data_IF_552222388392
#
_entry.id   IF_552222388392
#
_cell.length_a   1.000
_cell.length_b   1.000
_cell.length_c   1.000
_cell.angle_alpha   90.00
_cell.angle_beta   90.00
_cell.angle_gamma   90.00
#
_symmetry.space_group_name_H-M   'P 1'
#
loop_
_entity.id
_entity.type
_entity.pdbx_description
1 polymer ?
#
# COMPACT_ATOMS: atom_id res chain seq x y z
N UNK A 1 -35.72 -17.04 -11.96
CA UNK A 1 -36.01 -17.82 -10.80
C UNK A 1 -34.63 -18.99 -10.91
N UNK A 2 -34.13 -18.55 -9.28
CA UNK A 2 -32.68 -18.42 -9.52
C UNK A 2 -32.80 -19.78 -8.38
N UNK A 3 -32.28 -21.49 -8.66
CA UNK A 3 -32.09 -22.21 -7.67
C UNK A 3 -30.52 -21.82 -6.77
N UNK A 4 -31.29 -21.10 -5.57
CA UNK A 4 -29.90 -21.24 -4.79
C UNK A 4 -28.98 -22.35 -5.02
N UNK A 5 -27.87 -21.69 -5.22
CA UNK A 5 -27.04 -23.28 -4.61
C UNK A 5 -26.96 -23.33 -3.31
N UNK A 6 -27.31 -24.61 -2.81
CA UNK A 6 -26.99 -24.91 -1.40
C UNK A 6 -25.33 -25.34 -1.10
N UNK A 7 -24.59 -24.26 -0.97
CA UNK A 7 -23.14 -24.78 -0.76
C UNK A 7 -23.06 -25.43 0.92
N UNK A 8 -22.22 -26.32 1.00
CA UNK A 8 -21.67 -27.41 1.75
C UNK A 8 -21.00 -26.43 2.99
N UNK A 9 -20.34 -25.69 2.43
CA UNK A 9 -19.73 -24.56 3.24
C UNK A 9 -19.81 -23.43 3.54
N UNK A 10 -19.02 -22.66 4.48
CA UNK A 10 -19.26 -20.94 4.47
C UNK A 10 -17.88 -20.79 3.52
N UNK A 11 -16.80 -21.36 3.72
CA UNK A 11 -15.54 -20.79 2.71
C UNK A 11 -14.73 -21.76 2.50
N UNK A 12 -14.26 -21.80 0.82
CA UNK A 12 -13.52 -22.81 -0.18
C UNK A 12 -11.97 -21.89 0.47
N UNK A 13 -11.58 -22.32 1.22
CA UNK A 13 -9.39 -21.63 1.33
C UNK A 13 -8.70 -22.21 0.36
N UNK A 14 -7.98 -21.32 -0.37
CA UNK A 14 -7.68 -21.82 -1.37
C UNK A 14 -5.66 -21.52 -1.15
N UNK A 15 -5.12 -22.28 -1.39
CA UNK A 15 -3.60 -22.01 -0.76
C UNK A 15 -2.89 -22.71 -1.72
N UNK A 16 -2.42 -22.12 -2.95
CA UNK A 16 -1.92 -22.00 -4.25
C UNK A 16 -0.50 -22.57 -3.28
N UNK A 17 0.36 -23.79 -3.79
CA UNK A 17 1.83 -24.31 -3.53
C UNK A 17 2.34 -24.06 -4.72
N UNK A 18 3.87 -23.32 -4.58
CA UNK A 18 4.75 -23.36 -4.64
C UNK A 18 6.43 -22.78 -3.99
N UNK A 19 5.90 -22.53 -2.52
CA UNK A 19 6.99 -22.01 -1.96
C UNK A 19 7.03 -21.73 -0.73
N UNK A 20 6.05 -21.55 -0.18
CA UNK A 20 5.73 -21.25 1.29
C UNK A 20 6.80 -21.99 2.54
N UNK A 21 7.37 -21.30 2.71
CA UNK A 21 7.99 -21.72 4.63
C UNK A 21 7.00 -21.34 5.24
N UNK A 22 5.66 -21.30 5.12
CA UNK A 22 4.56 -20.89 5.89
C UNK A 22 3.71 -21.71 5.62
N UNK A 23 3.62 -23.29 4.67
CA UNK A 23 2.35 -23.84 4.68
C UNK A 23 2.32 -24.61 5.80
N UNK A 24 2.49 -24.99 6.82
CA UNK A 24 2.27 -25.43 7.85
C UNK A 24 1.53 -24.30 8.59
N UNK A 25 1.51 -23.29 8.69
CA UNK A 25 0.84 -21.96 8.95
C UNK A 25 -0.23 -21.53 8.80
N UNK A 26 -0.12 -21.99 7.16
CA UNK A 26 -1.32 -21.49 6.55
C UNK A 26 -2.31 -22.64 6.54
N UNK A 27 -1.97 -23.97 6.55
CA UNK A 27 -3.07 -24.78 6.72
C UNK A 27 -3.76 -25.39 8.56
N UNK A 28 -2.56 -25.10 9.29
CA UNK A 28 -2.86 -24.90 11.03
C UNK A 28 -4.26 -23.66 11.07
N UNK A 29 -3.79 -22.46 10.54
CA UNK A 29 -4.97 -21.09 10.28
C UNK A 29 -5.94 -21.53 9.67
N UNK A 30 -6.34 -22.18 8.67
CA UNK A 30 -7.43 -22.59 7.87
C UNK A 30 -7.95 -23.61 8.31
N UNK A 31 -7.35 -24.83 9.18
CA UNK A 31 -8.24 -25.62 10.24
C UNK A 31 -8.90 -25.18 11.51
N UNK A 32 -8.27 -23.50 11.92
CA UNK A 32 -8.98 -23.37 13.14
C UNK A 32 -10.05 -22.22 13.06
N UNK A 33 -10.16 -22.00 11.54
CA UNK A 33 -11.30 -20.88 11.34
C UNK A 33 -12.50 -21.93 12.30
N UNK A 34 -13.66 -20.56 12.58
CA UNK A 34 -14.73 -21.48 13.06
C UNK A 34 -15.54 -21.56 12.15
N UNK A 35 -15.44 -21.01 10.68
CA UNK A 35 -16.63 -21.37 9.78
C UNK A 35 -16.51 -22.53 9.41
N UNK A 36 -17.40 -23.23 8.81
CA UNK A 36 -17.56 -24.33 7.91
C UNK A 36 -16.74 -24.54 7.06
N UNK A 37 -15.63 -25.20 6.44
CA UNK A 37 -14.84 -25.26 5.91
C UNK A 37 -13.92 -25.81 4.75
N UNK A 38 -13.89 -26.18 3.41
CA UNK A 38 -12.76 -26.69 2.53
C UNK A 38 -11.61 -25.86 1.97
N UNK A 39 -10.46 -27.16 2.21
CA UNK A 39 -9.18 -26.48 2.01
C UNK A 39 -8.93 -27.39 0.64
N UNK A 40 -8.60 -26.36 -0.47
CA UNK A 40 -8.30 -27.01 -1.59
C UNK A 40 -6.65 -26.38 -1.73
N UNK A 41 -5.28 -27.52 -1.75
CA UNK A 41 -4.01 -27.06 -1.34
C UNK A 41 -3.35 -27.69 -2.37
N UNK A 42 -2.53 -26.86 -2.99
CA UNK A 42 -1.46 -27.87 -4.25
C UNK A 42 -0.62 -28.83 -3.40
N UNK A 43 -0.13 -30.03 -4.72
CA UNK A 43 0.48 -31.27 -4.02
C UNK A 43 1.92 -30.97 -3.34
N UNK A 44 1.84 -31.36 -2.20
CA UNK A 44 3.15 -31.51 -1.70
C UNK A 44 2.98 -32.38 -0.78
N UNK A 45 4.29 -33.56 0.07
CA UNK A 45 4.40 -34.14 0.75
C UNK A 45 3.87 -33.70 2.39
N UNK A 46 3.60 -32.27 2.58
CA UNK A 46 2.96 -31.77 4.00
C UNK A 46 1.34 -31.85 3.58
N UNK A 47 1.22 -31.13 2.28
CA UNK A 47 -0.71 -30.85 1.76
C UNK A 47 -0.93 -32.75 1.59
N UNK A 48 -0.12 -33.54 1.57
CA UNK A 48 -0.69 -35.28 1.78
C UNK A 48 -1.04 -35.42 2.84
N UNK A 49 0.02 -35.00 4.08
CA UNK A 49 -0.09 -35.66 5.19
C UNK A 49 -1.21 -34.91 6.13
N UNK A 50 -1.58 -33.70 5.71
CA UNK A 50 -3.11 -33.16 6.05
C UNK A 50 -4.27 -34.02 5.98
N UNK A 51 -4.33 -34.11 4.38
CA UNK A 51 -5.75 -34.40 3.61
C UNK A 51 -5.52 -36.08 4.01
N UNK A 52 -4.43 -36.64 4.62
CA UNK A 52 -4.50 -38.08 4.81
C UNK A 52 -5.51 -37.81 6.75
N UNK A 53 -5.28 -36.66 7.51
CA UNK A 53 -5.25 -36.35 8.58
C UNK A 53 -6.79 -35.98 8.82
N UNK A 54 -7.08 -34.76 7.60
CA UNK A 54 -8.67 -34.07 7.47
C UNK A 54 -9.61 -34.17 6.61
N UNK A 55 -10.47 -34.91 6.32
CA UNK A 55 -11.21 -35.00 5.59
C UNK A 55 -11.98 -33.96 4.16
N UNK A 56 -11.72 -33.05 4.86
CA UNK A 56 -11.96 -31.23 4.04
C UNK A 56 -11.01 -30.63 3.54
N UNK A 57 -9.84 -31.75 3.34
CA UNK A 57 -8.26 -31.02 2.40
C UNK A 57 -8.26 -31.95 1.94
N UNK A 58 -8.09 -31.08 0.08
CA UNK A 58 -7.97 -31.57 -0.97
C UNK A 58 -6.94 -31.29 -1.47
N UNK A 59 -6.06 -32.43 -2.16
CA UNK A 59 -4.76 -32.10 -2.86
C UNK A 59 -5.74 -32.19 -4.10
N UNK A 60 -4.92 -30.97 -5.09
CA UNK A 60 -4.86 -30.61 -6.35
C UNK A 60 -4.18 -29.72 -7.32
N UNK A 61 -4.12 -30.51 -8.19
CA UNK A 61 -2.69 -29.92 -9.18
C UNK A 61 -2.78 -28.19 -9.22
N UNK A 62 -4.00 -27.37 -9.50
CA UNK A 62 -4.01 -25.67 -9.76
C UNK A 62 -5.02 -25.68 -8.75
N UNK A 63 -5.00 -25.86 -7.74
CA UNK A 63 -6.06 -25.22 -6.42
C UNK A 63 -6.42 -23.92 -7.09
N UNK A 64 -6.03 -22.80 -7.52
CA UNK A 64 -6.34 -21.54 -8.02
C UNK A 64 -8.08 -21.78 -9.15
N UNK A 65 -7.57 -22.01 -10.08
CA UNK A 65 -8.71 -22.92 -11.10
C UNK A 65 -9.46 -23.90 -10.32
N UNK A 66 -9.34 -24.35 -9.53
CA UNK A 66 -10.48 -25.61 -8.82
C UNK A 66 -11.46 -24.72 -8.52
N UNK A 67 -12.90 -25.82 -9.21
CA UNK A 67 -13.94 -25.77 -8.21
C UNK A 67 -14.13 -25.40 -6.97
N UNK A 68 -14.75 -24.49 -6.47
CA UNK A 68 -15.32 -24.06 -5.18
C UNK A 68 -16.58 -24.37 -4.08
N UNK A 69 -16.62 -24.87 -3.36
CA UNK A 69 -17.70 -25.63 -2.51
C UNK A 69 -18.70 -24.18 -1.98
N UNK A 70 -17.54 -23.45 -1.47
CA UNK A 70 -18.04 -22.47 -0.26
C UNK A 70 -18.83 -21.68 -0.83
N UNK A 71 -19.81 -21.01 0.27
CA UNK A 71 -20.21 -20.00 -0.46
C UNK A 71 -19.28 -18.33 -0.44
N UNK A 72 -18.09 -18.35 0.09
CA UNK A 72 -17.12 -17.90 -0.18
C UNK A 72 -15.26 -18.71 -0.57
N UNK A 73 -14.77 -17.81 -1.40
CA UNK A 73 -13.11 -18.13 -1.83
C UNK A 73 -12.49 -17.30 -1.02
N UNK A 74 -11.72 -18.04 -0.68
CA UNK A 74 -10.59 -17.20 0.47
C UNK A 74 -9.18 -17.70 -0.22
N UNK A 75 -8.26 -16.96 -0.88
CA UNK A 75 -7.17 -17.19 -1.41
C UNK A 75 -5.98 -16.73 -0.64
N UNK A 76 -5.26 -17.96 0.03
CA UNK A 76 -3.95 -17.88 0.95
C UNK A 76 -3.36 -16.87 0.23
N UNK A 77 -2.99 -15.62 0.92
CA UNK A 77 -1.79 -14.63 0.70
C UNK A 77 -0.13 -14.71 1.57
N UNK A 78 0.21 -14.14 1.28
CA UNK A 78 2.03 -13.75 2.34
C UNK A 78 1.31 -13.37 3.52
N UNK A 79 1.99 -13.76 4.52
CA UNK A 79 1.86 -13.17 5.99
C UNK A 79 1.93 -11.80 5.96
N UNK A 80 1.23 -11.34 7.24
CA UNK A 80 0.45 -11.79 8.24
C UNK A 80 -0.92 -12.39 7.74
N UNK A 81 -1.44 -13.46 7.97
CA UNK A 81 -2.84 -13.92 8.12
C UNK A 81 -3.63 -13.16 8.37
N UNK A 82 -4.71 -12.71 7.29
CA UNK A 82 -5.75 -11.92 7.89
C UNK A 82 -6.72 -12.19 8.24
N UNK A 83 -7.68 -11.73 9.46
CA UNK A 83 -8.89 -12.44 9.71
C UNK A 83 -10.13 -12.89 9.14
N UNK A 84 -10.26 -13.86 8.21
CA UNK A 84 -10.72 -14.68 7.04
C UNK A 84 -11.77 -14.81 7.69
N UNK A 85 -12.69 -15.15 9.53
CA UNK A 85 -13.74 -15.38 10.18
C UNK A 85 -14.45 -13.91 9.85
N UNK A 86 -13.64 -12.56 10.20
CA UNK A 86 -14.21 -11.38 10.44
C UNK A 86 -14.56 -11.10 9.16
N UNK A 87 -13.74 -11.60 8.10
CA UNK A 87 -14.12 -11.11 6.60
C UNK A 87 -15.48 -12.12 6.30
N UNK A 88 -15.17 -13.03 6.96
CA UNK A 88 -17.38 -13.77 6.26
C UNK A 88 -17.95 -12.63 7.36
N UNK A 89 -17.62 -12.46 8.25
CA UNK A 89 -18.78 -11.62 8.99
C UNK A 89 -19.42 -10.58 7.90
N UNK A 90 -18.01 -9.28 7.77
CA UNK A 90 -18.22 -8.61 7.23
C UNK A 90 -18.77 -8.80 5.85
N UNK A 91 -18.65 -9.68 4.71
CA UNK A 91 -19.13 -10.20 3.39
C UNK A 91 -20.68 -9.96 3.69
N UNK A 92 -21.61 -11.30 4.99
CA UNK A 92 -22.66 -11.57 5.11
C UNK A 92 -22.99 -10.46 5.71
N UNK A 93 -22.75 -9.33 6.02
CA UNK A 93 -23.38 -8.05 6.67
C UNK A 93 -23.38 -6.97 5.69
N UNK A 94 -22.65 -6.99 4.77
CA UNK A 94 -22.43 -5.95 4.03
C UNK A 94 -22.96 -6.22 2.46
N UNK A 95 -23.10 -7.40 2.37
CA UNK A 95 -23.43 -8.17 0.69
C UNK A 95 -21.84 -7.92 -0.06
N UNK A 96 -20.60 -7.70 0.23
CA UNK A 96 -20.01 -7.64 -0.46
C UNK A 96 -19.64 -8.63 -1.70
N UNK A 97 -19.11 -8.25 -2.73
CA UNK A 97 -18.42 -8.92 -3.90
C UNK A 97 -16.84 -9.48 -3.05
N UNK A 98 -16.55 -8.54 -3.03
CA UNK A 98 -15.04 -8.74 -2.08
C UNK A 98 -14.56 -8.30 -0.97
N UNK A 99 -14.00 -8.71 -0.21
CA UNK A 99 -13.50 -8.34 1.16
C UNK A 99 -12.11 -7.79 1.20
N UNK A 100 -11.22 -7.46 1.29
CA UNK A 100 -10.03 -7.02 1.15
C UNK A 100 -9.49 -6.46 2.75
N UNK A 101 -8.06 -5.86 2.83
CA UNK A 101 -7.38 -5.68 3.97
C UNK A 101 -7.35 -4.43 3.50
N UNK A 102 -7.23 -3.08 4.79
CA UNK A 102 -6.72 -1.75 4.52
C UNK A 102 -6.41 -1.14 6.14
N UNK A 103 -5.57 -0.11 6.18
CA UNK A 103 -5.55 0.47 7.26
C UNK A 103 -6.63 0.73 7.98
N UNK A 104 -8.02 1.17 7.85
CA UNK A 104 -9.19 1.39 8.28
C UNK A 104 -10.41 0.65 7.66
N UNK A 105 -11.18 -0.29 8.44
CA UNK A 105 -12.21 -1.10 8.30
C UNK A 105 -13.66 0.02 7.21
N UNK A 106 -14.01 -0.59 6.46
CA UNK A 106 -15.30 -0.05 5.50
C UNK A 106 -16.38 -0.89 5.19
N UNK A 107 -17.38 -0.42 5.34
CA UNK A 107 -18.57 -1.86 4.85
C UNK A 107 -18.51 -0.88 3.05
N UNK A 108 -18.38 -0.12 2.87
CA UNK A 108 -18.17 0.29 1.37
C UNK A 108 -17.31 0.69 1.01
N UNK A 109 -15.97 0.32 0.65
CA UNK A 109 -14.52 0.87 0.56
C UNK A 109 -14.42 1.15 -1.58
N UNK A 110 -14.00 2.67 -1.48
CA UNK A 110 -13.12 2.99 -2.75
C UNK A 110 -12.34 2.21 -2.91
N UNK A 111 -12.55 1.61 -4.65
CA UNK A 111 -11.77 1.08 -5.41
C UNK A 111 -10.01 1.97 -5.07
N UNK A 112 -9.74 3.43 -5.27
CA UNK A 112 -9.00 3.55 -5.14
C UNK A 112 -8.10 3.51 -4.03
N UNK A 113 -8.83 3.48 -2.82
CA UNK A 113 -8.07 3.49 -1.70
C UNK A 113 -7.04 2.29 -0.85
N UNK A 114 -7.66 0.77 -2.01
CA UNK A 114 -7.31 -0.34 -2.08
C UNK A 114 -6.54 -0.62 -2.69
N UNK A 115 -6.49 -0.68 -4.18
CA UNK A 115 -5.85 -1.02 -5.53
C UNK A 115 -4.25 -1.21 -5.11
N UNK A 116 -4.03 -0.28 -4.21
CA UNK A 116 -1.95 -0.48 -4.20
C UNK A 116 -2.15 -1.94 -3.36
N UNK A 117 -2.95 -2.61 -3.08
CA UNK A 117 -2.79 -4.13 -2.31
C UNK A 117 -3.09 -5.26 -3.92
N UNK A 118 -2.72 -5.49 -5.02
CA UNK A 118 -3.11 -6.61 -5.59
C UNK A 118 -3.08 -8.11 -5.24
N UNK A 119 -2.43 -8.76 -4.00
CA UNK A 119 -2.39 -9.72 -3.17
C UNK A 119 -3.50 -10.27 -3.41
N UNK A 120 -3.42 -12.00 -3.73
CA UNK A 120 -4.24 -12.87 -3.68
C UNK A 120 -5.34 -12.94 -1.82
N UNK A 121 -4.52 -12.30 -1.10
CA UNK A 121 -5.76 -12.24 0.07
C UNK A 121 -6.60 -11.42 0.16
N UNK A 122 -7.51 -11.98 -0.04
CA UNK A 122 -8.72 -11.34 -0.17
C UNK A 122 -10.00 -12.55 -0.08
N UNK A 123 -10.85 -12.07 0.20
CA UNK A 123 -12.46 -13.02 0.05
C UNK A 123 -13.36 -12.29 -0.40
N UNK A 124 -13.25 -13.76 -1.74
CA UNK A 124 -14.16 -13.26 -2.89
C UNK A 124 -15.40 -14.25 -2.26
N UNK A 125 -16.83 -13.71 -2.98
CA UNK A 125 -18.15 -14.37 -3.47
C UNK A 125 -18.16 -15.13 -4.16
N UNK A 126 -18.17 -16.76 -4.03
CA UNK A 126 -18.22 -17.64 -5.18
C UNK A 126 -18.52 -17.61 -6.28
N UNK A 127 -19.63 -17.14 -6.13
CA UNK A 127 -20.78 -16.39 -7.62
C UNK A 127 -20.08 -15.91 -8.25
N UNK A 128 -19.48 -14.61 -7.80
CA UNK A 128 -18.75 -13.30 -8.25
C UNK A 128 -17.39 -13.92 -9.09
N UNK A 129 -16.72 -14.72 -8.06
CA UNK A 129 -15.07 -15.09 -8.36
C UNK A 129 -15.36 -16.16 -9.82
N UNK A 130 -16.31 -17.05 -9.68
CA UNK A 130 -16.55 -18.07 -10.96
C UNK A 130 -16.93 -17.25 -12.20
N UNK A 131 -17.02 -16.29 -12.29
CA UNK A 131 -16.89 -14.85 -13.43
C UNK A 131 -15.55 -14.95 -14.05
N UNK A 132 -14.70 -14.34 -13.22
CA UNK A 132 -13.40 -14.16 -13.42
C UNK A 132 -12.05 -15.30 -13.84
N UNK A 133 -12.10 -15.06 -15.12
CA UNK A 133 -10.70 -16.06 -15.10
C UNK A 133 -9.53 -15.81 -14.34
N UNK A 134 -8.85 -16.95 -14.18
CA UNK A 134 -7.73 -17.21 -13.58
C UNK A 134 -6.58 -17.07 -14.12
N UNK A 135 -5.57 -16.50 -14.16
CA UNK A 135 -4.26 -16.21 -15.36
C UNK A 135 -3.52 -15.88 -14.49
N UNK A 136 -3.47 -14.66 -13.68
CA UNK A 136 -2.35 -15.05 -12.68
C UNK A 136 -2.44 -14.36 -11.81
N UNK A 137 -1.88 -14.02 -10.33
CA UNK A 137 -2.35 -13.50 -9.13
C UNK A 137 -2.88 -11.77 -8.99
N UNK A 138 -1.83 -11.31 -9.46
CA UNK A 138 -2.14 -9.42 -9.50
C UNK A 138 -3.65 -9.80 -11.00
N UNK A 139 -3.25 -9.85 -12.48
CA UNK A 139 -4.30 -9.41 -12.90
C UNK A 139 -5.60 -10.58 -12.78
N UNK A 140 -5.42 -11.64 -12.13
CA UNK A 140 -6.58 -11.52 -11.36
C UNK A 140 -7.66 -10.83 -10.36
N UNK A 141 -6.43 -9.83 -9.49
CA UNK A 141 -7.27 -9.15 -8.15
C UNK A 141 -7.41 -7.94 -8.96
N UNK A 142 -7.21 -7.48 -10.19
CA UNK A 142 -7.21 -6.24 -11.11
C UNK A 142 -8.60 -6.54 -11.56
N UNK A 143 -8.54 -7.64 -12.17
CA UNK A 143 -9.46 -8.19 -12.91
C UNK A 143 -11.27 -7.89 -12.12
N UNK A 144 -10.57 -8.70 -11.11
CA UNK A 144 -11.96 -8.85 -10.04
C UNK A 144 -11.86 -6.97 -9.15
N UNK A 145 -11.26 -5.97 -8.77
CA UNK A 145 -11.65 -5.16 -9.20
C UNK A 145 -12.53 -3.79 -9.35
N UNK A 146 -11.94 -4.53 -10.96
CA UNK A 146 -12.94 -3.54 -12.03
C UNK A 146 -14.37 -4.12 -12.12
N UNK A 147 -14.97 -5.35 -11.56
CA UNK A 147 -16.28 -5.91 -11.76
C UNK A 147 -17.24 -5.86 -10.30
N UNK A 148 -16.24 -5.79 -9.40
CA UNK A 148 -16.60 -5.90 -7.86
C UNK A 148 -17.74 -4.76 -7.79
N UNK A 149 -18.88 -5.08 -7.91
CA UNK A 149 -20.50 -3.91 -7.42
C UNK A 149 -20.23 -3.29 -6.12
N UNK A 150 -19.85 -4.17 -4.90
CA UNK A 150 -19.33 -4.08 -3.79
C UNK A 150 -17.95 -4.47 -3.33
N UNK A 151 -17.61 -3.46 -2.45
CA UNK A 151 -16.20 -3.80 -1.65
C UNK A 151 -16.16 -3.64 -0.42
N UNK A 152 -15.98 -4.00 0.55
CA UNK A 152 -15.75 -3.88 1.86
C UNK A 152 -14.38 -3.97 2.28
N UNK A 153 -13.92 -3.36 3.70
CA UNK A 153 -12.53 -3.67 4.21
C UNK A 153 -12.16 -4.13 5.43
N UNK A 154 -11.85 -5.08 5.73
CA UNK A 154 -11.19 -5.17 7.75
C UNK A 154 -10.28 -4.89 7.70
N UNK A 155 -9.56 -4.16 8.96
CA UNK A 155 -8.76 -3.86 9.57
C UNK A 155 -7.38 -4.79 9.17
N UNK A 156 -6.32 -4.56 8.81
CA UNK A 156 -4.84 -5.23 8.54
C UNK A 156 -4.02 -4.49 7.68
N UNK A 157 -2.95 -4.78 7.19
CA UNK A 157 -1.58 -4.42 6.36
C UNK A 157 -1.65 -4.71 5.38
N UNK A 158 -2.21 -3.87 4.15
CA UNK A 158 -1.46 -3.82 2.81
C UNK A 158 -0.71 -4.36 2.62
N UNK A 159 -0.47 -5.51 1.63
CA UNK A 159 1.26 -5.84 0.74
C UNK A 159 0.89 -4.90 -0.54
N UNK A 160 1.71 -3.89 -0.67
CA UNK A 160 2.26 -3.02 -1.86
C UNK A 160 3.66 -3.89 -1.78
N UNK A 161 3.23 -4.08 -3.68
CA UNK A 161 4.31 -4.71 -4.67
C UNK A 161 4.21 -4.13 -5.84
N UNK A 162 5.50 -3.86 -6.50
CA UNK A 162 6.05 -3.62 -7.73
C UNK A 162 5.52 -5.23 -8.61
N UNK A 163 4.66 -4.83 -9.67
CA UNK A 163 4.23 -5.59 -10.77
C UNK A 163 4.86 -5.30 -12.09
N UNK A 164 4.60 -6.18 -13.23
CA UNK A 164 4.58 -5.98 -14.51
C UNK A 164 3.24 -5.22 -15.19
N UNK A 165 3.06 -4.09 -15.18
CA UNK A 165 1.92 -2.87 -15.32
C UNK A 165 1.11 -3.49 -16.81
N UNK A 166 1.97 -3.68 -18.04
CA UNK A 166 1.11 -3.81 -19.14
C UNK A 166 -0.01 -4.59 -19.22
N UNK A 167 0.16 -5.80 -18.67
CA UNK A 167 -1.30 -6.47 -18.71
C UNK A 167 -2.05 -6.38 -17.71
N UNK A 168 -2.07 -5.22 -16.68
CA UNK A 168 -2.63 -5.08 -15.44
C UNK A 168 -3.72 -3.17 -15.99
N UNK A 169 -2.76 -2.55 -16.41
CA UNK A 169 -3.08 -1.42 -16.99
C UNK A 169 -4.28 -1.59 -18.57
N UNK A 170 -3.88 -2.37 -19.45
CA UNK A 170 -4.46 -3.31 -20.34
C UNK A 170 -6.20 -3.57 -19.54
N UNK A 171 -5.93 -4.22 -18.33
CA UNK A 171 -7.28 -4.46 -17.69
C UNK A 171 -8.57 -3.00 -17.35
N UNK A 172 -7.60 -2.65 -16.62
CA UNK A 172 -8.34 -1.57 -16.52
C UNK A 172 -8.83 -0.55 -17.38
N UNK A 173 -7.85 -0.32 -18.20
CA UNK A 173 -8.12 -0.01 -19.93
C UNK A 173 -9.40 -0.29 -20.57
N UNK A 174 -9.78 -1.55 -20.42
CA UNK A 174 -10.58 -2.53 -21.23
C UNK A 174 -12.33 -2.85 -20.10
N UNK A 175 -11.93 -2.73 -19.03
CA UNK A 175 -12.85 -2.84 -17.70
C UNK A 175 -13.73 -1.31 -17.18
N UNK A 176 -13.25 -0.36 -17.15
CA UNK A 176 -13.49 1.23 -16.43
C UNK A 176 -13.15 1.81 -17.84
N UNK A 177 -14.65 2.87 -17.48
CA UNK A 177 -15.13 3.65 -18.25
C UNK A 177 -13.64 4.94 -18.14
N UNK A 178 -13.51 5.73 -19.18
CA UNK A 178 -12.61 7.11 -18.69
C UNK A 178 -13.17 7.52 -17.61
N UNK A 179 -12.08 7.98 -16.78
CA UNK A 179 -13.09 9.10 -15.75
C UNK A 179 -11.99 8.89 -14.74
N UNK A 180 -11.93 9.99 -13.52
CA UNK A 180 -11.41 9.88 -12.57
C UNK A 180 -10.60 8.88 -12.25
N UNK A 181 -11.64 7.86 -11.73
CA UNK A 181 -11.34 6.52 -11.03
C UNK A 181 -9.46 5.62 -12.25
N UNK A 182 -10.62 5.74 -13.40
CA UNK A 182 -9.44 4.79 -14.39
C UNK A 182 -7.81 5.80 -14.41
N UNK A 183 -8.49 7.27 -14.29
CA UNK A 183 -6.89 7.89 -14.89
C UNK A 183 -6.03 7.98 -13.47
N UNK A 184 -6.70 7.47 -12.20
CA UNK A 184 -5.88 7.39 -11.15
C UNK A 184 -5.14 6.40 -10.73
N UNK A 185 -6.16 4.99 -11.05
CA UNK A 185 -5.99 3.67 -11.47
C UNK A 185 -4.44 3.57 -12.14
N UNK A 186 -4.33 3.84 -13.56
CA UNK A 186 -3.16 4.22 -14.42
C UNK A 186 -1.96 5.06 -13.82
N UNK A 187 -2.54 6.12 -13.04
CA UNK A 187 -1.19 7.10 -12.67
C UNK A 187 -0.56 6.63 -11.54
N UNK A 188 -1.57 5.34 -10.62
CA UNK A 188 -0.31 4.30 -9.56
C UNK A 188 0.27 3.46 -10.68
N UNK A 189 -0.28 2.76 -11.31
CA UNK A 189 1.02 1.99 -12.14
C UNK A 189 2.27 2.84 -12.98
N UNK A 190 1.91 3.72 -13.01
CA UNK A 190 3.07 4.83 -13.70
C UNK A 190 4.08 5.28 -12.41
N UNK A 191 3.45 5.85 -10.86
CA UNK A 191 4.74 5.60 -10.37
C UNK A 191 4.98 4.95 -9.39
N UNK A 192 4.17 3.66 -9.47
CA UNK A 192 4.45 2.45 -8.83
C UNK A 192 5.54 1.86 -9.46
N UNK A 193 4.74 1.12 -10.97
CA UNK A 193 5.49 0.18 -11.79
C UNK A 193 6.06 0.77 -12.79
N UNK A 194 6.60 1.87 -13.59
CA UNK A 194 7.16 2.25 -14.52
C UNK A 194 8.18 3.41 -13.85
N UNK A 195 7.59 4.50 -13.42
CA UNK A 195 9.34 5.56 -12.59
C UNK A 195 9.93 4.96 -12.02
N UNK A 196 10.09 4.04 -11.09
CA UNK A 196 11.10 3.47 -10.37
C UNK A 196 12.52 3.05 -11.29
N UNK A 197 11.64 3.06 -12.26
CA UNK A 197 13.19 2.21 -13.25
C UNK A 197 13.84 3.31 -13.54
N UNK A 198 13.65 4.63 -13.25
CA UNK A 198 14.54 5.77 -13.74
C UNK A 198 14.77 6.65 -12.08
N UNK A 199 14.91 5.73 -11.14
CA UNK A 199 15.31 5.39 -10.15
C UNK A 199 17.27 5.24 -9.77
N UNK A 200 17.38 4.29 -8.47
CA UNK A 200 18.32 3.45 -8.40
C UNK A 200 18.87 2.73 -10.27
N UNK A 201 17.90 1.92 -10.52
CA UNK A 201 17.99 1.08 -11.19
C UNK A 201 19.29 1.52 -12.95
N UNK A 202 18.31 3.31 -12.86
CA UNK A 202 18.73 4.12 -14.03
C UNK A 202 20.59 4.47 -13.61
N UNK A 203 20.51 4.76 -12.45
CA UNK A 203 21.76 5.22 -11.85
C UNK A 203 22.77 4.19 -11.92
N UNK A 204 22.39 2.67 -11.60
CA UNK A 204 22.93 1.53 -11.58
C UNK A 204 23.61 0.75 -13.67
N UNK A 205 22.66 1.28 -14.11
CA UNK A 205 22.73 1.21 -15.65
C UNK A 205 23.93 1.47 -16.40
N UNK A 206 24.51 0.89 -17.11
CA UNK A 206 25.65 1.62 -18.31
C UNK A 206 24.49 2.09 -19.05
N UNK A 207 25.25 2.85 -20.20
CA UNK A 207 24.29 4.06 -21.25
C UNK A 207 23.79 3.23 -21.98
N UNK A 208 24.25 1.84 -22.57
CA UNK A 208 22.84 0.73 -23.54
C UNK A 208 22.11 0.82 -22.68
N UNK A 209 22.05 0.32 -21.48
CA UNK A 209 20.76 0.17 -20.45
C UNK A 209 19.77 1.26 -19.86
N UNK A 210 20.55 2.12 -19.86
CA UNK A 210 19.79 3.39 -19.56
C UNK A 210 18.85 4.01 -20.90
N UNK A 211 19.26 3.86 -21.58
CA UNK A 211 18.97 4.55 -22.87
C UNK A 211 17.67 3.52 -23.28
N UNK A 212 18.23 1.69 -23.20
CA UNK A 212 17.12 1.19 -23.05
C UNK A 212 15.27 1.31 -22.09
N UNK A 213 15.80 1.31 -20.83
CA UNK A 213 15.02 2.03 -19.57
C UNK A 213 14.57 3.01 -20.00
N UNK A 214 14.92 4.55 -20.79
CA UNK A 214 14.45 5.48 -20.62
C UNK A 214 13.28 4.99 -22.21
N UNK A 215 13.53 4.42 -23.23
CA UNK A 215 12.57 4.35 -24.05
C UNK A 215 11.27 3.54 -23.77
N UNK A 216 11.47 2.29 -22.82
CA UNK A 216 10.81 1.22 -22.61
C UNK A 216 9.61 2.54 -21.56
N UNK A 217 10.38 3.33 -20.48
CA UNK A 217 9.15 4.00 -20.17
C UNK A 217 8.79 5.38 -21.12
N UNK A 218 9.24 5.69 -22.26
CA UNK A 218 8.67 6.58 -22.74
C UNK A 218 7.78 6.13 -23.48
N UNK A 219 7.99 4.88 -24.09
CA UNK A 219 6.71 3.94 -24.84
C UNK A 219 5.49 3.91 -24.15
N UNK A 220 5.50 3.19 -22.86
CA UNK A 220 4.71 3.09 -21.66
C UNK A 220 3.73 4.18 -21.36
N UNK A 221 4.61 5.67 -21.15
CA UNK A 221 4.07 6.95 -20.77
C UNK A 221 3.58 7.64 -22.22
N UNK A 222 3.69 7.51 -23.40
CA UNK A 222 3.29 7.83 -25.00
C UNK A 222 1.62 6.89 -25.02
N UNK A 223 1.58 5.55 -24.22
CA UNK A 223 0.42 5.11 -24.43
C UNK A 223 -0.40 5.24 -23.49
N UNK A 224 0.01 5.93 -22.07
CA UNK A 224 -0.99 5.87 -21.09
C UNK A 224 -0.96 6.78 -20.54
N UNK A 225 -0.14 7.94 -20.43
CA UNK A 225 -0.40 9.23 -20.20
C UNK A 225 -1.37 10.21 -20.82
N UNK A 226 -2.89 9.91 -20.39
CA UNK A 226 -3.48 11.22 -20.54
C UNK A 226 -3.62 12.47 -19.79
N UNK A 227 -4.43 13.88 -20.40
CA UNK A 227 -4.68 14.69 -19.57
C UNK A 227 -4.86 14.43 -18.05
N UNK A 228 -5.94 13.52 -17.92
CA UNK A 228 -6.22 12.98 -16.48
C UNK A 228 -5.55 12.33 -16.07
N UNK A 229 -4.99 11.42 -16.44
CA UNK A 229 -3.64 10.48 -15.89
C UNK A 229 -2.52 12.08 -15.55
N UNK A 230 -1.89 12.80 -16.02
CA UNK A 230 -1.29 13.13 -15.81
C UNK A 230 -1.66 14.07 -14.81
N UNK A 231 -2.37 14.98 -14.79
CA UNK A 231 -3.22 15.50 -13.31
C UNK A 231 -3.21 15.18 -12.35
N UNK A 232 -2.82 13.16 -12.41
CA UNK A 232 -3.04 12.46 -10.80
C UNK A 232 -1.42 12.71 -10.58
N UNK A 233 -0.28 12.92 -11.09
CA UNK A 233 0.83 12.58 -11.07
C UNK A 233 1.13 13.86 -9.93
N UNK A 234 2.73 13.44 -9.05
CA UNK A 234 3.22 14.70 -8.14
C UNK A 234 4.11 15.06 -9.00
N UNK A 235 4.23 16.30 -8.67
CA UNK A 235 5.14 17.28 -9.29
C UNK A 235 6.71 16.51 -9.49
N UNK A 236 6.92 15.43 -8.76
CA UNK A 236 8.38 15.03 -9.25
C UNK A 236 8.53 14.10 -10.45
N UNK A 237 6.92 13.22 -10.32
CA UNK A 237 6.96 12.56 -11.68
C UNK A 237 6.75 12.85 -12.93
N UNK A 238 5.74 14.54 -12.50
CA UNK A 238 5.57 15.00 -13.98
C UNK A 238 7.04 15.96 -14.51
N UNK A 239 7.59 16.10 -13.34
CA UNK A 239 9.15 16.42 -13.85
C UNK A 239 10.27 15.15 -14.63
N UNK A 240 9.88 13.97 -14.06
CA UNK A 240 10.16 13.25 -14.86
C UNK A 240 10.07 12.49 -15.97
N UNK A 241 8.32 12.73 -16.27
CA UNK A 241 7.89 12.28 -17.66
C UNK A 241 8.18 13.77 -18.31
N UNK A 242 8.14 15.12 -18.09
CA UNK A 242 8.92 15.85 -19.00
C UNK A 242 10.18 15.89 -19.42
N UNK A 243 11.59 15.19 -18.55
CA UNK A 243 12.51 14.96 -18.81
C UNK A 243 12.70 14.12 -19.59
N UNK A 244 11.74 12.89 -19.96
CA UNK A 244 12.00 11.59 -20.96
C UNK A 244 13.15 11.64 -22.12
N UNK A 245 13.05 13.17 -22.97
CA UNK A 245 14.30 13.42 -23.86
C UNK A 245 15.59 13.63 -23.32
N UNK A 246 15.67 13.87 -22.05
CA UNK A 246 16.88 14.87 -21.65
C UNK A 246 18.04 13.52 -20.54
N UNK A 247 18.50 13.25 -20.67
CA UNK A 247 19.09 11.82 -20.47
C UNK A 247 19.63 12.68 -18.77
N UNK A 248 20.25 13.59 -19.11
CA UNK A 248 20.75 14.00 -18.19
C UNK A 248 20.62 14.88 -17.16
N UNK A 249 19.18 15.61 -17.24
CA UNK A 249 17.88 15.71 -16.17
C UNK A 249 17.54 15.04 -15.83
N UNK A 250 17.22 13.83 -16.64
CA UNK A 250 16.78 12.34 -15.71
C UNK A 250 17.81 11.85 -14.45
N UNK A 251 19.21 12.13 -15.20
CA UNK A 251 19.95 11.43 -14.31
C UNK A 251 20.14 12.42 -13.09
N UNK A 252 20.01 13.71 -13.43
CA UNK A 252 19.97 14.74 -12.09
C UNK A 252 18.83 14.27 -11.19
N UNK A 253 17.57 14.19 -11.92
CA UNK A 253 16.21 14.18 -10.90
C UNK A 253 16.41 12.71 -10.06
N UNK A 254 17.31 11.64 -10.21
CA UNK A 254 17.29 10.62 -10.26
C UNK A 254 18.25 10.08 -9.26
N UNK A 255 19.32 11.31 -8.87
CA UNK A 255 20.18 11.23 -8.05
C UNK A 255 19.91 12.35 -7.08
N UNK A 256 18.34 13.25 -6.76
CA UNK A 256 18.03 13.98 -6.22
C UNK A 256 17.30 13.05 -5.44
N UNK A 257 16.31 12.35 -6.09
CA UNK A 257 15.82 11.34 -5.12
C UNK A 257 15.98 10.68 -4.38
N UNK A 258 17.48 9.86 -4.54
CA UNK A 258 18.44 9.10 -3.85
C UNK A 258 19.15 9.91 -2.73
N UNK A 259 19.16 10.89 -2.81
CA UNK A 259 20.74 11.59 -2.42
C UNK A 259 19.78 11.58 -0.78
N UNK A 260 21.09 11.25 -0.20
CA UNK A 260 20.71 11.71 1.78
C UNK A 260 20.61 12.85 1.93
N UNK A 261 19.02 12.83 2.38
CA UNK A 261 18.83 13.75 3.40
C UNK A 261 19.50 14.41 4.88
N UNK A 262 20.39 14.68 5.14
CA UNK A 262 21.19 15.01 6.53
C UNK A 262 20.36 16.12 7.15
N UNK A 263 19.89 15.83 8.35
CA UNK A 263 19.27 16.53 9.12
C UNK A 263 19.37 16.38 10.63
N UNK A 264 19.95 17.25 11.45
CA UNK A 264 19.76 17.10 13.22
C UNK A 264 18.95 18.34 13.68
N UNK A 265 18.40 18.85 14.77
CA UNK A 265 17.95 19.42 15.43
C UNK A 265 18.84 19.77 16.50
N UNK A 266 19.22 21.06 16.34
CA UNK A 266 20.23 21.52 17.45
C UNK A 266 19.46 22.37 18.55
N UNK A 267 18.65 22.66 18.57
CA UNK A 267 17.94 23.77 20.09
C UNK A 267 16.36 23.70 19.63
N UNK A 268 15.58 23.56 20.99
CA UNK A 268 14.11 23.70 20.69
C UNK A 268 14.06 24.72 21.93
N UNK A 269 12.92 25.79 21.88
CA UNK A 269 13.44 27.05 22.73
C UNK A 269 12.06 27.82 22.92
N UNK A 270 11.56 28.29 23.44
CA UNK A 270 10.17 28.72 23.45
C UNK A 270 10.82 30.74 23.52
N UNK A 271 9.69 31.32 22.48
CA UNK A 271 10.07 33.02 22.57
C UNK A 271 9.32 33.34 22.60
N UNK A 272 8.46 33.55 23.89
CA UNK A 272 7.00 34.34 24.16
C UNK A 272 6.75 33.23 24.08
N UNK A 273 5.11 33.65 22.90
CA UNK A 273 4.17 32.71 22.25
C UNK A 273 5.01 31.84 21.12
N UNK A 274 5.75 31.75 20.90
CA UNK A 274 6.38 30.82 19.10
C UNK A 274 7.51 29.58 20.18
N UNK A 275 7.03 28.66 19.17
CA UNK A 275 8.66 27.45 19.63
C UNK A 275 9.34 27.67 18.41
N UNK A 276 10.42 28.18 18.81
CA UNK A 276 11.87 27.92 18.02
C UNK A 276 12.36 26.42 17.75
N UNK A 277 12.29 26.24 16.64
CA UNK A 277 13.08 24.75 16.38
C UNK A 277 14.40 25.55 15.71
N UNK A 278 15.59 25.45 15.96
CA UNK A 278 16.63 25.39 15.17
C UNK A 278 17.18 23.90 14.70
N UNK A 279 17.78 24.17 13.73
CA UNK A 279 18.24 22.67 12.93
C UNK A 279 19.16 22.94 11.83
N UNK A 280 20.14 21.93 11.61
CA UNK A 280 20.90 21.65 10.28
C UNK A 280 20.41 20.50 9.18
N UNK A 281 20.28 21.15 8.22
CA UNK A 281 20.06 20.40 7.03
C UNK A 281 20.97 20.18 5.44
N UNK A 282 20.80 19.63 4.75
CA UNK A 282 21.46 19.31 3.94
C UNK A 282 21.35 18.44 2.73
N UNK A 283 21.04 18.29 1.62
CA UNK A 283 20.47 17.36 0.67
C UNK A 283 21.80 17.40 -0.15
N UNK A 284 22.86 15.92 0.71
CA UNK A 284 23.91 15.51 -0.15
C UNK A 284 23.66 15.84 -1.81
N UNK A 285 25.29 16.67 -2.35
CA UNK A 285 25.31 16.83 -3.48
C UNK A 285 24.46 17.53 -4.18
N UNK A 286 23.55 18.46 -3.28
CA UNK A 286 22.95 19.61 -3.61
C UNK A 286 22.91 20.77 -2.86
N UNK A 287 23.55 21.50 -2.91
CA UNK A 287 23.54 22.92 -1.53
C UNK A 287 22.68 23.96 -2.29
N UNK A 288 22.53 23.93 -3.27
CA UNK A 288 21.17 24.92 -4.18
C UNK A 288 19.94 24.52 -3.61
N UNK A 289 19.79 23.19 -2.70
CA UNK A 289 18.34 22.50 -2.44
C UNK A 289 17.60 23.30 -1.21
N UNK A 290 16.46 23.70 -1.60
CA UNK A 290 15.74 24.89 -0.68
C UNK A 290 15.12 24.24 0.69
N UNK A 291 15.97 24.54 1.67
CA UNK A 291 15.41 23.80 3.08
C UNK A 291 14.20 24.46 3.96
N UNK A 292 13.43 23.16 4.31
CA UNK A 292 12.06 23.84 4.99
C UNK A 292 11.57 22.74 6.42
N UNK A 293 10.91 23.40 6.77
CA UNK A 293 10.07 22.59 8.07
C UNK A 293 8.52 22.62 7.63
N UNK A 294 8.39 21.21 8.00
CA UNK A 294 6.93 20.45 7.67
C UNK A 294 5.98 20.24 8.78
N UNK A 295 5.05 20.58 9.11
CA UNK A 295 4.24 19.90 10.09
C UNK A 295 3.74 19.05 9.87
N UNK A 296 3.20 17.91 9.61
CA UNK A 296 2.66 16.45 9.69
C UNK A 296 1.39 16.07 10.83
N UNK A 297 0.08 16.52 10.74
CA UNK A 297 -0.35 15.17 11.56
C UNK A 297 -0.65 13.84 11.75
N UNK A 298 -0.19 13.77 13.23
CA UNK A 298 0.61 12.23 13.24
C UNK A 298 -0.19 10.67 14.21
N UNK A 299 0.07 9.92 14.30
CA UNK A 299 -1.33 8.98 15.22
C UNK A 299 -0.74 9.12 16.71
N UNK A 300 -1.42 9.28 17.23
CA UNK A 300 -2.97 10.09 17.10
C UNK A 300 -2.78 11.43 16.97
N UNK A 301 -3.87 12.07 16.32
CA UNK A 301 -4.43 12.89 15.85
C UNK A 301 -4.25 14.56 16.72
N UNK A 302 -3.97 14.44 17.73
CA UNK A 302 -3.24 15.33 18.79
C UNK A 302 -2.11 15.94 18.69
N UNK A 303 -1.26 14.80 17.84
CA UNK A 303 0.26 14.85 17.43
C UNK A 303 0.68 15.51 16.46
N UNK A 304 1.73 16.33 16.29
CA UNK A 304 2.59 16.72 15.01
C UNK A 304 3.92 16.36 15.05
N UNK A 305 3.98 15.48 14.07
CA UNK A 305 5.32 15.06 13.35
C UNK A 305 6.37 16.08 12.58
N UNK A 306 7.35 16.53 12.86
CA UNK A 306 8.48 17.31 12.29
C UNK A 306 9.11 16.82 11.35
N UNK A 307 8.93 17.46 10.01
CA UNK A 307 9.42 16.90 9.26
C UNK A 307 10.45 17.84 8.76
N UNK A 308 11.67 17.86 8.16
CA UNK A 308 12.86 18.49 7.05
C UNK A 308 12.43 18.67 5.61
N UNK A 309 12.44 19.15 5.03
CA UNK A 309 12.13 18.82 3.31
C UNK A 309 13.11 19.82 2.91
N UNK A 310 13.65 19.46 1.85
CA UNK A 310 14.50 19.71 0.30
C UNK A 310 13.77 19.88 -0.10
N UNK A 311 14.00 21.01 -1.27
CA UNK A 311 13.14 21.34 -2.58
C UNK A 311 14.64 21.52 -3.69
N UNK A 312 14.15 20.80 -4.55
CA UNK A 312 15.43 20.79 -5.35
C UNK A 312 14.85 20.26 -7.61
N UNK A 313 14.71 21.35 -7.75
CA UNK A 313 14.37 21.23 -9.35
C UNK A 313 12.62 20.28 -9.67
N UNK A 314 12.09 20.86 -8.29
CA UNK A 314 10.79 20.38 -8.58
C UNK A 314 10.40 19.11 -7.48
N UNK A 315 11.69 18.53 -7.11
CA UNK A 315 11.34 17.39 -6.43
C UNK A 315 11.57 17.44 -4.63
N UNK A 316 11.08 17.16 -3.88
CA UNK A 316 10.73 17.37 -2.54
C UNK A 316 11.02 15.85 -1.82
N UNK A 317 12.40 15.99 -1.53
CA UNK A 317 12.77 15.15 -0.53
C UNK A 317 12.32 15.38 0.96
N UNK A 318 11.79 14.34 1.70
CA UNK A 318 11.16 14.93 3.43
C UNK A 318 12.07 13.51 3.64
N UNK A 319 12.07 13.93 5.37
CA UNK A 319 12.29 13.32 6.36
C UNK A 319 11.91 13.74 7.69
N UNK A 320 11.80 12.70 8.87
CA UNK A 320 11.45 13.61 9.89
C UNK A 320 12.83 13.56 11.16
N UNK A 321 12.66 14.94 11.44
CA UNK A 321 13.56 16.10 11.88
C UNK A 321 14.17 14.82 13.40
N UNK A 322 15.59 14.59 13.07
CA UNK A 322 16.45 13.93 14.09
C UNK A 322 16.86 14.97 14.88
N UNK A 323 16.88 14.45 16.21
CA UNK A 323 17.81 15.00 17.86
C UNK A 323 18.10 13.90 18.53
N UNK A 324 19.46 14.49 19.13
CA UNK A 324 20.34 13.75 20.04
C UNK A 324 19.22 13.95 21.49
N UNK A 325 19.34 12.99 22.28
CA UNK A 325 19.00 12.83 23.67
C UNK A 325 18.66 13.91 24.53
N UNK A 326 20.02 14.36 24.45
CA UNK A 326 20.73 15.02 25.33
C UNK A 326 19.97 16.43 25.01
N UNK A 327 19.26 16.58 23.93
CA UNK A 327 18.44 18.36 23.50
C UNK A 327 17.37 18.34 24.68
N UNK A 328 17.47 19.98 25.34
CA UNK A 328 16.65 20.33 25.99
C UNK A 328 15.06 20.65 24.92
N UNK A 329 13.83 20.09 25.78
CA UNK A 329 12.84 19.58 25.06
C UNK A 329 12.14 20.26 25.93
N UNK A 330 11.34 21.65 26.14
CA UNK A 330 10.98 22.91 27.13
C UNK A 330 9.43 22.68 26.69
N UNK A 331 8.22 21.70 27.92
CA UNK A 331 7.00 22.11 27.96
C UNK A 331 6.66 23.57 27.55
N UNK A 332 5.44 23.69 27.31
CA UNK A 332 4.86 24.87 27.48
C UNK A 332 3.25 24.44 27.91
N UNK A 333 3.07 25.40 29.27
CA UNK A 333 1.83 25.34 29.43
C UNK A 333 1.14 26.66 29.78
N UNK A 334 -0.56 26.71 28.87
CA UNK A 334 -1.31 27.27 28.93
C UNK A 334 -2.32 27.68 29.81
N UNK A 335 -3.34 28.21 29.75
CA UNK A 335 -4.64 27.27 30.62
C UNK A 335 -5.62 26.85 29.48
N UNK A 336 -5.29 26.92 28.42
CA UNK A 336 -6.15 26.06 26.84
C UNK A 336 -5.30 24.81 26.70
N UNK A 337 -3.82 25.23 26.60
CA UNK A 337 -2.99 24.08 25.66
C UNK A 337 -1.95 23.88 26.58
N UNK A 338 -1.58 22.32 26.31
CA UNK A 338 -0.05 21.91 26.54
C UNK A 338 0.35 21.29 25.45
N UNK A 339 1.43 22.35 24.96
CA UNK A 339 2.61 21.99 23.82
C UNK A 339 3.41 21.43 24.11
N UNK A 340 3.76 19.67 24.12
CA UNK A 340 4.93 19.02 24.49
C UNK A 340 5.98 18.95 23.51
N UNK A 341 7.12 19.45 23.28
CA UNK A 341 8.13 19.14 22.43
C UNK A 341 8.29 17.76 22.94
N UNK A 342 8.49 16.35 22.39
CA UNK A 342 9.51 15.12 22.52
C UNK A 342 10.01 14.84 21.45
N UNK A 343 10.90 13.52 21.56
CA UNK A 343 11.52 12.62 20.79
C UNK A 343 10.79 11.35 20.95
N UNK A 344 10.20 10.78 19.66
CA UNK A 344 10.29 9.24 19.72
C UNK A 344 11.15 8.09 20.32
N UNK A 345 10.73 7.13 19.93
CA UNK A 345 11.99 6.03 20.36
C UNK A 345 12.32 5.89 19.68
N UNK A 346 12.50 6.35 18.19
CA UNK A 346 13.27 6.36 17.40
C UNK A 346 14.44 7.74 17.29
N UNK A 347 14.22 8.79 17.93
CA UNK A 347 14.84 10.21 18.16
C UNK A 347 14.16 11.35 16.92
N UNK A 348 13.36 10.96 16.81
CA UNK A 348 12.63 12.03 15.83
C UNK A 348 12.06 12.68 16.69
N UNK A 349 11.64 14.23 16.25
CA UNK A 349 10.85 14.90 17.01
C UNK A 349 9.34 15.02 16.77
N UNK A 350 8.79 15.12 17.80
CA UNK A 350 6.95 15.31 17.21
C UNK A 350 6.90 16.64 18.52
N UNK A 351 5.49 16.97 18.52
CA UNK A 351 4.68 17.94 18.94
C UNK A 351 3.46 17.48 19.69
N UNK A 352 3.12 17.60 20.76
CA UNK A 352 1.61 16.72 21.48
C UNK A 352 1.00 17.92 21.31
N UNK A 353 -0.10 18.10 21.13
CA UNK A 353 -1.63 19.36 21.55
C UNK A 353 -1.88 18.32 22.77
N UNK A 354 -1.91 18.69 23.91
CA UNK A 354 -3.42 18.31 24.65
C UNK A 354 -4.17 19.37 24.98
N UNK A 355 -5.51 19.78 24.94
CA UNK A 355 -6.49 20.53 25.66
C UNK A 355 -6.85 20.22 26.51
N UNK A 356 -6.67 21.06 28.00
CA UNK A 356 -6.70 21.05 29.11
C UNK A 356 -8.28 21.35 29.41
N UNK A 357 -8.62 19.68 29.72
CA UNK A 357 -9.90 19.89 30.21
C UNK A 357 -10.03 20.21 31.53
N UNK A 358 -10.50 21.48 31.74
CA UNK A 358 -10.55 22.38 33.27
C UNK A 358 -11.90 21.40 34.16
N UNK A 359 -11.10 20.64 34.70
CA UNK A 359 -12.46 20.08 35.51
C UNK A 359 -12.56 21.62 36.74
N UNK A 360 -14.04 22.37 36.13
CA UNK A 360 -14.57 23.00 37.46
C UNK A 360 -15.33 22.19 38.66
N UNK A 361 -14.69 21.79 39.69
CA UNK A 361 -15.54 21.55 40.67
C UNK A 361 -16.02 22.55 41.12
N UNK A 362 -17.41 22.34 41.21
CA UNK A 362 -18.48 23.33 41.53
C UNK A 362 -18.63 22.87 43.23
#
# INVERSE_FOLDING_TARGET
>A
MNAQRHHPFDVSVVVPAAGSVHLDSWLTHALALRASKEILVADSRLARLYASLHRNVHVVDRPETAPTRGRYTYFAGDHPIPPVDLMIETADRTGADLVAVAAEASDDALLGDIYDDLSLGKLFRTTFRDRIPFTDPADFVVHAYCHAERIATVRGRQQKRRHHPDRLVRRVQSHLPNGLLRDHLIARHITRDVLPDLAEPFLEADDEARDALVKAVAHRCAAWVTPGVRAQLDAADQARLASLQDHRRLERLARISEAPLHRALTNVAWEGDRLRIEFTAALEGFPEAEIGLLLKDGDPQDVWDVYVTAECDGIVRQARLEGDRDIALPARFTDDLVALPYLTRTGTLSLRKERRLLHTSS
#
